data_IF_931275767642
#
_entry.id   IF_931275767642
#
_cell.length_a   1.000
_cell.length_b   1.000
_cell.length_c   1.000
_cell.angle_alpha   90.00
_cell.angle_beta   90.00
_cell.angle_gamma   90.00
#
_symmetry.space_group_name_H-M   'P 1'
#
loop_
_entity.id
_entity.type
_entity.pdbx_description
1 polymer ?
#
# COMPACT_ATOMS: atom_id res chain seq x y z
N UNK A 1 23.36 -14.74 22.95
CA UNK A 1 22.62 -13.97 21.54
C UNK A 1 21.23 -13.50 22.65
N UNK A 2 20.47 -12.41 22.32
CA UNK A 2 19.62 -11.74 23.58
C UNK A 2 18.44 -11.83 22.46
N UNK A 3 17.48 -11.70 23.19
CA UNK A 3 15.81 -11.51 22.31
C UNK A 3 15.51 -10.44 23.58
N UNK A 4 15.05 -9.20 22.55
CA UNK A 4 14.54 -7.86 23.01
C UNK A 4 12.91 -7.95 22.38
N UNK A 5 12.05 -7.13 22.98
CA UNK A 5 10.69 -7.35 22.80
C UNK A 5 10.22 -5.90 22.87
N UNK A 6 9.86 -5.49 21.60
CA UNK A 6 10.13 -4.01 21.10
C UNK A 6 8.51 -4.01 20.78
N UNK A 7 8.01 -2.61 20.96
CA UNK A 7 6.46 -2.05 20.45
C UNK A 7 6.83 -0.51 19.62
N UNK A 8 5.73 -0.97 18.45
CA UNK A 8 5.80 0.69 17.76
C UNK A 8 5.51 1.67 18.51
N UNK A 9 5.19 2.65 18.62
CA UNK A 9 4.39 3.77 19.41
C UNK A 9 3.22 4.32 18.41
N UNK A 10 1.49 4.36 18.62
CA UNK A 10 1.08 4.62 18.54
C UNK A 10 0.40 3.41 17.29
N UNK A 11 0.84 2.55 16.95
CA UNK A 11 0.35 1.27 16.27
C UNK A 11 0.10 0.10 17.20
N UNK A 12 -1.31 -0.25 16.59
CA UNK A 12 -2.10 -1.79 17.29
C UNK A 12 -1.26 -2.82 16.95
N UNK A 13 -0.96 -3.48 17.81
CA UNK A 13 -1.09 -4.96 17.70
C UNK A 13 0.53 -5.19 17.49
N UNK A 14 1.88 -4.07 17.87
CA UNK A 14 2.99 -3.49 17.28
C UNK A 14 3.99 -4.40 17.74
N UNK A 15 3.62 -4.98 18.84
CA UNK A 15 4.71 -6.30 19.89
C UNK A 15 5.03 -6.54 19.34
N UNK A 16 6.50 -7.20 19.19
CA UNK A 16 7.30 -7.99 18.55
C UNK A 16 8.78 -8.53 19.04
N UNK A 17 9.49 -9.86 18.25
CA UNK A 17 10.74 -9.86 19.05
C UNK A 17 11.77 -9.91 18.24
N UNK A 18 12.86 -9.29 18.67
CA UNK A 18 14.39 -9.32 17.91
C UNK A 18 15.22 -9.84 18.87
N UNK A 19 15.64 -10.92 17.64
CA UNK A 19 17.14 -11.72 18.13
C UNK A 19 18.35 -11.00 18.10
N UNK A 20 19.05 -10.49 18.67
CA UNK A 20 20.56 -9.73 18.54
C UNK A 20 21.79 -10.14 19.37
N UNK A 21 22.82 -9.67 19.11
CA UNK A 21 24.10 -10.48 19.95
C UNK A 21 24.21 -9.20 21.00
N UNK A 22 24.78 -10.33 21.94
CA UNK A 22 25.29 -9.36 23.14
C UNK A 22 26.10 -7.91 23.19
N UNK A 23 27.24 -8.32 22.27
CA UNK A 23 27.86 -7.90 22.04
C UNK A 23 27.43 -6.42 20.63
N UNK A 24 26.60 -6.49 20.05
CA UNK A 24 25.39 -5.61 19.15
C UNK A 24 25.58 -4.56 19.33
N UNK A 25 25.66 -3.44 18.16
CA UNK A 25 25.14 -2.07 18.54
C UNK A 25 24.10 -1.73 18.59
N UNK A 26 23.88 -0.33 18.64
CA UNK A 26 22.58 -0.15 18.64
C UNK A 26 21.88 0.08 16.80
N UNK A 27 22.79 0.31 16.42
CA UNK A 27 22.87 0.46 14.57
C UNK A 27 22.27 -1.16 13.80
N UNK A 28 22.98 -1.91 14.57
CA UNK A 28 22.40 -3.54 14.54
C UNK A 28 21.19 -3.85 15.21
N UNK A 29 20.98 -2.96 16.30
CA UNK A 29 19.65 -3.07 16.45
C UNK A 29 18.57 -2.40 15.38
N UNK A 30 18.56 -1.46 15.32
CA UNK A 30 17.76 -0.97 14.73
C UNK A 30 17.88 -1.30 13.32
N UNK A 31 18.96 -1.89 12.81
CA UNK A 31 18.97 -2.75 10.75
C UNK A 31 17.87 -3.87 11.32
N UNK A 32 18.12 -5.31 12.61
CA UNK A 32 17.41 -5.71 12.87
C UNK A 32 15.62 -5.32 12.83
N UNK A 33 15.58 -4.30 13.84
CA UNK A 33 13.82 -3.87 13.50
C UNK A 33 13.78 -3.40 12.10
N UNK A 34 14.68 -2.89 11.07
CA UNK A 34 13.95 -2.47 9.99
C UNK A 34 14.24 -3.71 9.44
N UNK A 35 15.02 -5.19 9.33
CA UNK A 35 14.63 -6.08 8.54
C UNK A 35 13.12 -6.64 8.74
N UNK A 36 13.25 -7.13 10.50
CA UNK A 36 11.59 -7.54 10.94
C UNK A 36 10.73 -7.10 10.40
N UNK A 37 10.38 -5.61 10.32
CA UNK A 37 9.19 -4.61 9.63
C UNK A 37 9.37 -4.24 8.25
N UNK A 38 10.40 -4.84 7.74
CA UNK A 38 10.93 -4.52 6.74
C UNK A 38 10.65 -3.20 6.33
N UNK A 39 10.69 -2.17 7.23
CA UNK A 39 10.85 -0.78 6.64
C UNK A 39 11.69 -0.63 5.42
N UNK A 40 10.69 0.45 4.70
CA UNK A 40 11.96 1.13 3.27
C UNK A 40 12.55 2.06 3.93
N UNK A 41 12.88 2.92 4.47
CA UNK A 41 13.38 3.93 5.03
C UNK A 41 15.14 3.20 5.71
N UNK A 42 15.90 4.54 6.05
CA UNK A 42 17.23 4.09 6.05
C UNK A 42 16.95 3.92 7.84
N UNK A 43 17.45 2.85 8.28
CA UNK A 43 17.51 2.08 9.77
C UNK A 43 17.73 3.32 10.65
N UNK A 44 18.65 4.29 10.59
CA UNK A 44 19.04 5.66 11.17
C UNK A 44 17.88 6.50 11.43
N UNK A 45 16.97 6.69 10.73
CA UNK A 45 15.54 7.12 11.06
C UNK A 45 14.69 6.62 11.77
N UNK A 46 15.16 5.11 12.16
CA UNK A 46 13.97 4.72 13.42
C UNK A 46 14.95 5.11 15.22
N UNK A 47 13.87 5.96 15.79
CA UNK A 47 14.23 6.17 17.33
C UNK A 47 13.99 5.25 18.27
N UNK A 48 14.73 4.67 18.87
CA UNK A 48 14.72 3.59 19.97
C UNK A 48 14.63 4.56 21.33
N UNK A 49 13.64 4.01 22.27
CA UNK A 49 14.00 4.46 23.67
C UNK A 49 14.01 3.18 25.01
N UNK A 50 14.68 2.75 26.06
CA UNK A 50 14.13 2.36 26.62
C UNK A 50 12.65 1.88 27.21
N UNK A 51 12.20 0.63 27.49
CA UNK A 51 10.75 0.90 28.31
C UNK A 51 10.77 0.22 29.73
N UNK A 52 11.14 1.62 30.19
CA UNK A 52 11.70 1.35 31.65
C UNK A 52 9.78 1.09 32.50
N UNK A 53 10.38 0.44 33.61
CA UNK A 53 8.95 0.34 34.85
C UNK A 53 8.93 2.10 35.46
N UNK A 54 7.63 1.96 35.55
CA UNK A 54 7.83 4.04 36.66
C UNK A 54 8.29 3.36 37.91
N UNK A 55 8.67 4.30 38.68
CA UNK A 55 8.73 4.75 40.12
C UNK A 55 7.80 5.09 40.33
N UNK A 56 7.13 5.19 41.45
CA UNK A 56 6.08 6.45 42.16
C UNK A 56 6.94 7.80 42.97
N UNK A 57 6.41 8.79 42.79
CA UNK A 57 7.12 10.44 43.55
C UNK A 57 5.97 9.93 44.65
N UNK A 58 6.87 11.07 45.36
CA UNK A 58 6.18 11.56 47.00
C UNK A 58 5.01 11.99 46.69
N UNK A 59 4.09 12.47 45.54
CA UNK A 59 2.63 12.51 45.40
C UNK A 59 1.95 11.23 44.82
N UNK A 60 2.53 10.32 44.50
CA UNK A 60 1.68 9.00 44.35
C UNK A 60 2.00 9.16 42.52
N UNK A 61 2.76 9.97 41.86
CA UNK A 61 2.46 9.98 40.58
C UNK A 61 3.93 9.12 39.77
N UNK A 62 3.34 8.33 38.67
CA UNK A 62 4.44 7.22 37.85
C UNK A 62 5.56 8.58 37.34
N UNK A 63 6.60 8.41 37.48
CA UNK A 63 7.65 9.08 37.18
C UNK A 63 8.52 8.09 36.64
N UNK A 64 9.31 8.44 35.15
CA UNK A 64 10.43 7.19 34.53
C UNK A 64 11.80 7.78 35.73
N UNK A 65 11.79 6.28 35.83
CA UNK A 65 13.40 6.64 37.10
C UNK A 65 14.49 6.51 35.94
N UNK A 66 15.70 7.91 36.33
CA UNK A 66 16.79 8.11 35.74
C UNK A 66 17.92 7.61 36.44
N UNK A 67 18.69 7.02 36.23
CA UNK A 67 19.92 6.55 37.10
C UNK A 67 20.64 7.68 36.79
N UNK A 68 21.66 7.70 38.32
CA UNK A 68 22.43 8.64 38.43
C UNK A 68 23.51 8.03 38.96
N UNK A 69 25.13 7.50 38.37
CA UNK A 69 25.80 7.03 38.94
C UNK A 69 26.26 7.52 40.65
N UNK A 70 26.31 8.86 41.22
CA UNK A 70 26.60 9.77 42.12
C UNK A 70 25.92 9.60 43.05
N UNK A 71 25.85 8.43 43.96
CA UNK A 71 25.33 8.31 45.18
C UNK A 71 25.33 7.11 45.78
N UNK A 72 26.27 7.72 46.56
CA UNK A 72 27.29 6.35 47.75
C UNK A 72 26.25 5.70 48.19
N UNK A 73 25.00 5.63 48.41
CA UNK A 73 24.36 5.58 49.29
C UNK A 73 22.22 4.36 48.79
N UNK A 74 22.77 4.23 47.12
CA UNK A 74 21.92 3.41 46.76
C UNK A 74 21.99 2.42 45.91
N UNK A 75 21.22 1.28 47.13
CA UNK A 75 21.85 -0.32 46.38
C UNK A 75 21.22 -0.80 45.23
N UNK A 76 22.27 -1.94 44.84
CA UNK A 76 22.17 -2.43 43.46
C UNK A 76 21.08 -2.76 42.73
N UNK A 77 20.25 -2.15 43.15
CA UNK A 77 18.30 -2.51 42.50
C UNK A 77 18.79 -2.33 41.15
N UNK A 78 18.81 -2.69 40.39
CA UNK A 78 18.68 -2.72 38.99
C UNK A 78 17.11 -2.10 38.22
N UNK A 79 17.24 -1.10 37.37
CA UNK A 79 15.84 -0.77 36.99
C UNK A 79 15.14 -1.77 36.28
N UNK A 80 13.70 -1.80 36.23
CA UNK A 80 13.06 -2.95 35.66
C UNK A 80 12.54 -2.98 34.38
N UNK A 81 12.34 -3.33 33.46
CA UNK A 81 11.85 -3.04 32.68
C UNK A 81 10.17 -3.35 32.24
N UNK A 82 9.33 -2.49 31.39
CA UNK A 82 7.80 -2.21 31.84
C UNK A 82 6.97 -3.56 31.87
N UNK A 83 6.78 -4.06 32.54
CA UNK A 83 6.02 -4.87 32.19
C UNK A 83 4.94 -5.50 31.30
N UNK A 84 4.53 -6.42 30.30
CA UNK A 84 3.27 -6.42 29.63
C UNK A 84 1.88 -5.81 29.65
N UNK A 85 1.72 -6.75 31.27
CA UNK A 85 0.54 -6.14 31.92
C UNK A 85 0.33 -4.83 32.48
N UNK A 86 1.43 -4.10 32.03
CA UNK A 86 1.00 -2.96 32.74
C UNK A 86 0.18 -1.67 31.36
N UNK A 87 -0.33 -1.12 32.67
CA UNK A 87 -1.50 -0.27 32.01
C UNK A 87 -1.00 0.78 30.82
N UNK A 88 0.13 1.32 30.58
CA UNK A 88 0.71 1.93 29.54
C UNK A 88 1.22 0.95 28.25
N UNK A 89 1.22 -0.54 28.67
CA UNK A 89 1.73 -1.61 27.83
C UNK A 89 0.71 -2.05 26.97
N UNK A 90 -0.38 -2.15 27.82
CA UNK A 90 -1.76 -2.76 27.07
C UNK A 90 -2.24 -1.65 26.55
N UNK A 91 -2.37 -0.05 26.07
CA UNK A 91 -2.36 0.79 25.32
C UNK A 91 -1.69 0.83 24.27
N UNK A 92 -0.30 0.21 24.33
CA UNK A 92 0.50 0.20 23.08
C UNK A 92 -0.33 -1.07 22.02
N UNK A 93 -0.98 -1.80 23.11
CA UNK A 93 -1.43 -2.72 22.19
C UNK A 93 -2.69 -2.81 21.51
N UNK A 94 -3.59 -1.72 21.73
CA UNK A 94 -4.33 -1.19 21.04
C UNK A 94 -4.28 -0.04 19.84
N UNK A 95 -2.69 0.49 20.21
CA UNK A 95 -2.07 1.79 19.19
C UNK A 95 -2.50 2.86 19.97
N UNK A 96 -2.87 2.97 21.15
CA UNK A 96 -2.61 4.08 21.72
C UNK A 96 -1.39 4.34 22.78
N UNK A 97 -1.26 6.02 23.03
CA UNK A 97 -0.33 6.09 24.19
C UNK A 97 -0.39 7.06 25.18
N UNK A 98 -0.02 6.46 26.47
CA UNK A 98 -0.48 7.23 27.58
C UNK A 98 0.50 8.32 27.70
N UNK A 99 0.36 9.04 28.89
CA UNK A 99 1.02 9.99 29.12
C UNK A 99 2.45 10.03 29.62
N UNK A 100 2.48 8.22 30.03
CA UNK A 100 3.75 7.62 30.59
C UNK A 100 4.42 7.50 29.21
N UNK A 101 3.92 6.41 28.42
CA UNK A 101 4.81 6.05 27.11
C UNK A 101 5.00 8.22 26.61
N UNK A 102 4.46 8.77 26.47
CA UNK A 102 5.13 9.88 25.51
C UNK A 102 6.13 10.79 26.71
N UNK A 103 6.06 10.29 28.46
CA UNK A 103 7.33 10.86 29.01
C UNK A 103 8.59 9.72 28.73
N UNK A 104 8.30 8.24 28.55
CA UNK A 104 9.37 7.83 28.02
C UNK A 104 10.17 8.11 26.56
N UNK A 105 9.17 8.38 25.75
CA UNK A 105 9.52 8.70 23.97
C UNK A 105 9.85 10.17 24.53
N UNK A 106 9.72 11.08 25.09
CA UNK A 106 10.30 12.49 25.75
C UNK A 106 11.76 12.56 25.75
N UNK A 107 12.24 11.36 26.24
CA UNK A 107 13.53 11.12 27.07
C UNK A 107 14.71 11.21 26.06
N UNK A 108 16.08 10.67 26.47
CA UNK A 108 17.34 10.20 25.98
C UNK A 108 16.87 9.11 24.91
N UNK A 109 17.01 9.38 23.78
CA UNK A 109 17.11 7.81 22.74
C UNK A 109 18.22 7.21 22.52
N UNK A 110 18.03 5.79 22.70
CA UNK A 110 19.27 5.06 22.44
C UNK A 110 20.04 5.57 21.38
N UNK A 111 21.22 5.97 21.91
CA UNK A 111 22.59 6.40 20.74
C UNK A 111 23.32 4.84 20.10
N UNK A 112 23.34 5.59 18.69
CA UNK A 112 23.74 4.10 17.98
C UNK A 112 24.92 3.78 17.83
N UNK A 113 25.59 4.88 18.75
CA UNK A 113 27.11 4.52 19.10
C UNK A 113 27.30 3.36 20.03
N UNK A 114 26.80 2.94 20.89
CA UNK A 114 26.95 2.33 21.70
C UNK A 114 26.77 0.83 21.71
N UNK A 115 27.19 0.17 22.09
CA UNK A 115 26.90 -1.45 22.30
C UNK A 115 25.55 -1.32 23.23
N UNK A 116 24.46 -2.58 23.34
CA UNK A 116 23.22 -3.09 23.98
C UNK A 116 23.71 -2.98 25.27
N UNK A 117 24.89 -4.09 25.12
CA UNK A 117 25.07 -3.89 26.80
C UNK A 117 26.02 -2.75 27.44
N UNK A 118 26.12 -2.02 26.77
CA UNK A 118 26.92 -0.61 27.49
C UNK A 118 25.59 0.19 27.81
N UNK A 119 24.13 -0.05 27.06
CA UNK A 119 23.93 1.29 27.10
C UNK A 119 22.72 0.84 28.58
N UNK A 120 22.20 -0.60 28.48
CA UNK A 120 21.25 -1.12 29.36
C UNK A 120 22.11 -1.23 30.64
N UNK A 121 23.30 -1.80 30.63
CA UNK A 121 23.88 -2.57 32.09
C UNK A 121 24.62 -0.83 32.60
N UNK A 122 25.26 -0.44 31.94
CA UNK A 122 26.64 0.57 32.19
C UNK A 122 25.47 1.71 32.51
N UNK A 123 25.40 2.41 31.11
CA UNK A 123 24.54 4.12 31.26
C UNK A 123 23.12 3.28 32.02
N UNK A 124 22.21 2.58 32.16
CA UNK A 124 20.69 2.80 32.70
C UNK A 124 20.60 1.60 33.31
N UNK A 125 21.43 0.86 34.20
CA UNK A 125 21.27 -0.13 35.22
C UNK A 125 20.46 -1.17 35.02
N UNK A 126 19.75 -0.92 33.71
CA UNK A 126 18.60 -2.07 33.64
C UNK A 126 19.31 -3.95 33.83
N UNK A 127 18.04 -4.38 34.68
CA UNK A 127 17.89 -5.99 34.83
C UNK A 127 17.97 -6.67 33.10
N UNK A 128 18.86 -8.19 32.79
CA UNK A 128 18.90 -8.59 32.29
C UNK A 128 17.31 -9.06 31.43
N UNK A 129 16.90 -8.64 30.18
CA UNK A 129 15.87 -8.73 29.62
C UNK A 129 15.09 -10.45 29.46
N UNK A 130 13.82 -10.11 29.80
CA UNK A 130 12.97 -11.58 29.74
C UNK A 130 12.43 -11.43 29.39
N UNK A 131 11.42 -12.42 29.35
CA UNK A 131 9.84 -12.65 28.88
C UNK A 131 8.96 -11.97 30.04
N UNK A 132 7.58 -11.71 29.30
CA UNK A 132 6.64 -10.70 29.76
C UNK A 132 6.93 -9.10 30.00
N UNK A 133 7.57 -8.68 29.30
CA UNK A 133 8.23 -7.38 29.46
C UNK A 133 8.24 -6.99 28.02
N UNK A 134 8.38 -5.61 27.81
CA UNK A 134 8.29 -4.20 26.42
C UNK A 134 10.10 -3.98 26.83
N UNK A 135 10.82 -3.87 26.36
CA UNK A 135 12.28 -3.55 26.43
C UNK A 135 12.57 -2.51 25.50
N UNK A 136 11.96 -1.90 24.33
CA UNK A 136 12.32 -1.18 23.29
C UNK A 136 11.16 -0.40 22.78
N UNK A 137 10.86 0.81 22.68
CA UNK A 137 9.53 1.82 22.47
C UNK A 137 10.49 2.00 20.90
N UNK A 138 10.11 1.69 19.76
CA UNK A 138 10.49 2.13 18.36
C UNK A 138 9.40 3.41 18.35
N UNK A 139 10.07 4.59 17.78
CA UNK A 139 9.07 5.43 16.79
C UNK A 139 9.79 5.80 15.86
N UNK A 140 8.87 5.46 14.85
CA UNK A 140 8.81 5.84 13.37
C UNK A 140 8.52 7.22 12.78
N UNK A 141 9.47 7.69 12.06
CA UNK A 141 9.67 8.88 11.28
C UNK A 141 7.59 9.25 10.61
N UNK A 142 7.25 10.14 10.93
CA UNK A 142 5.60 10.48 10.52
C UNK A 142 6.08 11.12 9.10
N UNK A 143 5.56 10.64 8.14
CA UNK A 143 5.60 11.38 6.61
C UNK A 143 6.28 9.99 5.99
N UNK A 144 5.78 9.28 5.12
CA UNK A 144 6.16 8.27 4.12
C UNK A 144 5.84 6.87 5.20
N UNK A 145 4.81 6.10 4.75
CA UNK A 145 4.14 4.61 4.87
C UNK A 145 3.71 4.93 6.36
N UNK A 146 2.38 5.79 6.51
CA UNK A 146 1.25 5.28 7.14
C UNK A 146 0.34 3.72 7.20
N UNK A 147 1.29 3.19 7.31
CA UNK A 147 0.04 1.66 7.16
C UNK A 147 -0.44 1.02 8.54
N UNK A 148 0.01 1.52 9.60
CA UNK A 148 -0.01 0.66 10.83
C UNK A 148 -1.05 1.08 12.03
N UNK A 149 -2.12 0.28 11.58
CA UNK A 149 -3.43 0.72 12.36
C UNK A 149 -4.41 -0.60 11.89
N UNK A 150 -3.89 -2.26 11.09
CA UNK A 150 -5.18 -2.55 10.91
C UNK A 150 -4.31 -3.94 11.11
N UNK A 151 -3.17 -4.75 12.37
CA UNK A 151 -3.10 -6.22 12.10
C UNK A 151 -2.94 -6.45 14.03
N UNK A 152 -4.31 -6.17 14.93
CA UNK A 152 -5.08 -7.42 15.74
C UNK A 152 -6.03 -8.25 15.43
N UNK A 153 -5.35 -9.83 15.35
CA UNK A 153 -5.76 -10.93 15.82
C UNK A 153 -5.24 -12.34 15.14
N UNK A 154 -4.68 -13.15 16.20
CA UNK A 154 -4.87 -14.49 15.84
C UNK A 154 -4.09 -14.90 14.92
N UNK A 155 -2.67 -15.87 14.63
CA UNK A 155 -2.01 -17.13 15.81
C UNK A 155 -0.86 -17.27 15.63
N UNK A 156 -0.27 -18.28 16.46
CA UNK A 156 0.95 -18.73 16.32
C UNK A 156 1.82 -19.76 15.01
N UNK A 157 2.74 -20.27 15.37
CA UNK A 157 3.79 -19.90 14.87
C UNK A 157 3.75 -20.66 13.48
N UNK A 158 3.88 -20.70 12.01
CA UNK A 158 4.36 -21.09 10.85
C UNK A 158 5.15 -20.86 10.18
N UNK A 159 6.35 -21.69 9.53
CA UNK A 159 7.79 -21.90 8.78
C UNK A 159 7.60 -20.98 7.99
N UNK A 160 8.28 -21.43 7.25
CA UNK A 160 9.44 -19.61 5.92
C UNK A 160 7.69 -19.87 4.99
N UNK A 161 8.02 -18.54 4.13
CA UNK A 161 6.90 -17.78 3.84
C UNK A 161 6.21 -18.61 2.83
N UNK A 162 5.34 -19.76 3.44
CA UNK A 162 4.37 -19.80 2.32
C UNK A 162 3.30 -19.02 2.15
N UNK A 163 3.02 -18.39 1.08
CA UNK A 163 1.71 -18.51 0.32
C UNK A 163 0.16 -18.13 1.30
N UNK A 164 0.15 -17.77 2.79
CA UNK A 164 -0.38 -17.57 3.73
C UNK A 164 -1.72 -16.69 3.93
N UNK A 165 -1.59 -15.61 3.29
CA UNK A 165 -2.84 -14.79 3.47
C UNK A 165 -2.76 -14.49 2.06
N UNK A 166 -2.41 -14.59 0.99
CA UNK A 166 -2.79 -14.76 -0.46
C UNK A 166 -3.73 -16.07 -1.23
N UNK A 167 -5.17 -15.85 -1.63
CA UNK A 167 -5.54 -16.93 -1.94
C UNK A 167 -5.01 -17.72 -3.41
N UNK A 168 -5.32 -18.97 -2.74
CA UNK A 168 -4.27 -20.03 -3.84
C UNK A 168 -4.71 -19.89 -5.26
N UNK A 169 -6.06 -19.18 -5.85
CA UNK A 169 -6.09 -19.04 -7.13
C UNK A 169 -5.09 -17.68 -7.86
N UNK A 170 -5.58 -16.34 -7.32
CA UNK A 170 -4.86 -15.23 -7.07
C UNK A 170 -2.95 -16.17 -7.56
N UNK A 171 -2.38 -16.84 -6.49
CA UNK A 171 -1.25 -16.89 -6.87
C UNK A 171 -0.87 -17.84 -7.76
N UNK A 172 -1.76 -18.75 -8.14
CA UNK A 172 -1.50 -19.32 -9.72
C UNK A 172 -1.68 -18.28 -10.70
N UNK A 173 -2.42 -17.43 -10.58
CA UNK A 173 -2.93 -16.09 -11.44
C UNK A 173 -1.48 -15.73 -11.64
N UNK A 174 -0.80 -15.05 -10.63
CA UNK A 174 0.64 -14.66 -10.72
C UNK A 174 1.35 -15.06 -11.13
N UNK A 175 1.94 -16.31 -10.39
CA UNK A 175 2.80 -17.79 -10.79
C UNK A 175 2.58 -17.71 -12.71
N UNK A 176 1.66 -17.47 -13.06
CA UNK A 176 1.36 -18.00 -14.50
C UNK A 176 1.55 -16.40 -15.48
N UNK A 177 1.10 -15.55 -14.68
CA UNK A 177 1.58 -13.74 -15.30
C UNK A 177 3.26 -13.79 -15.46
N UNK A 178 3.57 -14.01 -14.35
CA UNK A 178 5.66 -14.15 -13.85
C UNK A 178 6.34 -15.15 -15.35
N UNK A 179 4.77 -16.56 -15.49
CA UNK A 179 6.48 -17.24 -16.20
C UNK A 179 5.78 -16.69 -17.33
N UNK A 180 5.02 -16.25 -18.00
CA UNK A 180 4.69 -15.51 -19.16
C UNK A 180 5.30 -14.13 -19.42
N UNK A 181 5.76 -13.57 -18.72
CA UNK A 181 7.02 -12.28 -18.69
C UNK A 181 7.94 -12.74 -18.77
N UNK A 182 8.49 -13.86 -17.88
CA UNK A 182 10.06 -14.45 -17.79
C UNK A 182 10.02 -15.02 -19.39
N UNK A 183 8.81 -15.77 -20.05
CA UNK A 183 9.39 -16.39 -21.55
C UNK A 183 9.44 -15.00 -22.42
N UNK A 184 9.14 -14.06 -22.27
CA UNK A 184 8.82 -12.68 -23.40
C UNK A 184 10.33 -12.55 -23.04
N UNK A 185 10.70 -11.74 -21.75
CA UNK A 185 12.11 -11.68 -21.19
C UNK A 185 13.60 -11.96 -22.25
N UNK A 186 13.01 -13.67 -21.88
CA UNK A 186 13.75 -14.54 -22.87
C UNK A 186 13.68 -14.33 -24.41
N UNK A 187 12.77 -14.48 -24.93
CA UNK A 187 12.47 -14.58 -26.34
C UNK A 187 13.11 -12.68 -26.96
N UNK A 188 13.02 -11.50 -25.77
CA UNK A 188 13.35 -10.54 -26.51
C UNK A 188 15.19 -10.87 -26.30
N UNK A 189 15.87 -11.71 -25.47
CA UNK A 189 16.92 -11.55 -25.49
C UNK A 189 17.63 -12.75 -26.73
N UNK A 190 16.97 -13.25 -26.99
CA UNK A 190 17.10 -14.40 -27.76
C UNK A 190 17.02 -13.78 -29.70
N UNK A 191 16.18 -12.97 -29.52
CA UNK A 191 15.85 -11.97 -31.22
C UNK A 191 16.78 -11.02 -31.13
N UNK A 192 17.81 -10.27 -29.93
CA UNK A 192 18.67 -10.11 -30.18
C UNK A 192 20.27 -10.84 -30.13
N UNK A 193 20.07 -12.09 -30.29
CA UNK A 193 21.21 -13.16 -30.47
C UNK A 193 20.86 -13.56 -32.02
N UNK A 194 20.25 -13.64 -32.27
CA UNK A 194 19.89 -14.12 -34.43
C UNK A 194 20.61 -12.93 -34.76
N UNK A 195 21.35 -13.54 -35.87
CA UNK A 195 22.25 -13.09 -36.93
C UNK A 195 21.87 -11.68 -37.97
N UNK A 196 21.11 -10.94 -37.26
CA UNK A 196 20.69 -9.65 -37.50
C UNK A 196 21.68 -8.05 -36.96
N UNK A 197 22.40 -8.63 -36.17
CA UNK A 197 22.85 -7.44 -35.40
C UNK A 197 24.45 -7.35 -35.48
N UNK A 198 24.85 -8.04 -36.77
CA UNK A 198 26.20 -7.46 -36.61
C UNK A 198 26.72 -6.16 -37.07
N UNK A 199 25.94 -5.59 -37.40
CA UNK A 199 25.84 -3.77 -38.08
C UNK A 199 25.90 -2.68 -37.13
N UNK A 200 25.43 -3.03 -35.90
CA UNK A 200 25.42 -1.50 -34.98
C UNK A 200 25.83 -1.20 -33.58
N UNK A 201 27.23 -1.14 -33.50
CA UNK A 201 27.87 -0.57 -32.36
C UNK A 201 27.56 -0.09 -31.22
N UNK A 202 26.15 -0.54 -30.54
CA UNK A 202 25.34 0.24 -29.78
C UNK A 202 25.61 -1.08 -28.68
N UNK A 203 26.34 -0.82 -27.59
CA UNK A 203 26.21 -1.86 -26.58
C UNK A 203 24.64 -1.69 -25.61
N UNK A 204 24.01 -2.97 -26.07
CA UNK A 204 22.76 -3.79 -25.35
C UNK A 204 22.93 -4.23 -24.44
N UNK A 205 22.14 -3.85 -23.14
CA UNK A 205 22.03 -4.63 -22.61
C UNK A 205 21.02 -5.85 -22.26
N UNK A 206 21.10 -6.85 -22.23
CA UNK A 206 20.44 -8.24 -22.08
C UNK A 206 19.35 -7.90 -20.85
N UNK A 207 18.23 -8.40 -21.46
CA UNK A 207 17.23 -7.94 -20.11
C UNK A 207 17.35 -8.65 -19.13
N UNK A 208 17.24 -8.63 -17.68
CA UNK A 208 17.11 -9.39 -17.02
C UNK A 208 15.44 -10.04 -17.08
N UNK A 209 15.46 -11.52 -16.87
CA UNK A 209 14.60 -12.37 -17.21
C UNK A 209 13.28 -12.07 -16.26
N UNK A 210 13.81 -11.43 -14.62
CA UNK A 210 13.10 -11.00 -13.75
C UNK A 210 13.10 -9.64 -13.64
N UNK A 211 12.83 -9.26 -15.13
CA UNK A 211 12.31 -7.58 -14.84
C UNK A 211 10.72 -7.08 -15.28
N UNK A 212 10.55 -6.89 -14.09
CA UNK A 212 9.37 -6.17 -14.30
C UNK A 212 8.91 -5.30 -15.55
N UNK A 213 7.85 -5.68 -16.78
CA UNK A 213 7.28 -4.92 -17.57
C UNK A 213 6.23 -4.46 -17.05
N UNK A 214 5.91 -2.79 -18.32
CA UNK A 214 4.59 -2.37 -18.16
C UNK A 214 3.95 -3.01 -19.13
N UNK A 215 2.36 -2.50 -18.72
CA UNK A 215 1.45 -2.98 -19.66
C UNK A 215 1.52 -2.69 -21.19
N UNK A 216 2.28 -1.82 -21.81
CA UNK A 216 2.71 -1.36 -22.80
C UNK A 216 3.25 -2.48 -24.10
N UNK A 217 4.15 -3.82 -23.22
CA UNK A 217 4.43 -5.10 -24.29
C UNK A 217 3.24 -6.12 -23.74
N UNK A 218 2.50 -6.04 -23.28
CA UNK A 218 1.60 -6.87 -23.46
C UNK A 218 0.10 -6.52 -24.23
N UNK A 219 -0.66 -7.65 -24.90
CA UNK A 219 -1.94 -8.07 -25.24
C UNK A 219 -2.77 -8.69 -25.12
N UNK A 220 -3.95 -8.94 -25.57
CA UNK A 220 -4.75 -9.34 -25.21
C UNK A 220 -4.73 -10.98 -25.37
N UNK A 221 -4.12 -10.92 -26.14
CA UNK A 221 -3.86 -12.88 -26.49
C UNK A 221 -2.84 -13.67 -25.05
N UNK A 222 -1.47 -12.10 -24.65
CA UNK A 222 -1.22 -12.95 -23.71
C UNK A 222 -1.67 -13.30 -22.09
N UNK A 223 -2.71 -12.76 -22.11
CA UNK A 223 -3.64 -12.16 -20.57
C UNK A 223 -4.79 -13.43 -20.81
N UNK A 224 -5.53 -13.62 -21.37
CA UNK A 224 -6.65 -13.83 -22.18
C UNK A 224 -6.61 -15.52 -21.46
N UNK A 225 -5.94 -16.32 -21.55
CA UNK A 225 -5.28 -18.01 -20.94
C UNK A 225 -5.65 -17.76 -19.44
N UNK A 226 -5.06 -16.88 -18.77
CA UNK A 226 -4.45 -16.53 -17.26
C UNK A 226 -5.80 -16.19 -16.69
N UNK A 227 -6.63 -15.36 -17.59
CA UNK A 227 -7.85 -14.52 -16.60
C UNK A 227 -9.13 -15.41 -16.80
N UNK A 228 -10.06 -15.67 -15.71
CA UNK A 228 -11.42 -15.92 -15.43
C UNK A 228 -12.04 -14.82 -15.69
N UNK A 229 -12.63 -14.56 -16.66
CA UNK A 229 -13.37 -13.28 -16.80
C UNK A 229 -15.30 -13.78 -16.64
N UNK A 230 -15.55 -13.13 -16.10
CA UNK A 230 -17.32 -13.21 -15.78
C UNK A 230 -18.14 -12.12 -16.43
N UNK A 231 -18.76 -12.30 -17.42
CA UNK A 231 -19.05 -11.09 -18.12
C UNK A 231 -20.83 -11.16 -17.83
N UNK A 232 -21.17 -12.40 -16.93
CA UNK A 232 -22.56 -12.59 -16.59
C UNK A 232 -23.10 -11.02 -15.14
N UNK A 233 -21.28 -10.48 -15.08
CA UNK A 233 -21.92 -9.61 -13.57
C UNK A 233 -22.85 -8.24 -14.12
N UNK A 234 -23.76 -8.20 -13.78
CA UNK A 234 -24.67 -6.93 -13.59
C UNK A 234 -24.46 -5.79 -12.21
N UNK A 235 -23.56 -5.20 -13.16
CA UNK A 235 -23.43 -3.88 -11.67
C UNK A 235 -24.89 -2.77 -12.05
N UNK A 236 -25.75 -2.74 -11.12
CA UNK A 236 -26.61 -2.31 -10.53
C UNK A 236 -26.27 -0.30 -9.83
N UNK A 237 -26.70 0.23 -11.11
CA UNK A 237 -26.41 1.89 -11.10
C UNK A 237 -27.19 2.53 -8.99
N UNK A 238 -26.67 3.18 -8.64
CA UNK A 238 -27.30 3.65 -6.94
C UNK A 238 -28.48 5.20 -8.15
N UNK A 239 -29.16 5.15 -7.06
CA UNK A 239 -29.94 5.64 -6.85
C UNK A 239 -29.12 8.22 -6.83
N UNK A 240 -29.39 8.35 -8.23
CA UNK A 240 -28.37 9.88 -8.28
C UNK A 240 -29.16 10.82 -8.41
N UNK A 241 -29.09 11.74 -7.52
CA UNK A 241 -29.87 13.46 -7.58
C UNK A 241 -30.17 13.86 -8.67
N UNK A 242 -30.96 14.04 -9.30
CA UNK A 242 -31.27 14.83 -10.82
C UNK A 242 -30.24 15.95 -10.67
N UNK A 243 -30.28 17.17 -9.63
CA UNK A 243 -29.96 18.30 -9.43
C UNK A 243 -28.09 18.38 -9.91
N UNK A 244 -27.66 17.02 -9.53
CA UNK A 244 -25.93 16.72 -9.70
C UNK A 244 -25.63 16.12 -10.91
N UNK A 245 -26.54 15.67 -11.48
CA UNK A 245 -26.50 14.97 -13.46
C UNK A 245 -26.92 16.47 -13.46
N UNK A 246 -27.86 17.12 -13.95
CA UNK A 246 -27.98 18.66 -14.28
C UNK A 246 -26.86 19.53 -14.18
N UNK A 247 -26.35 19.23 -13.22
CA UNK A 247 -24.95 20.46 -13.24
C UNK A 247 -23.61 19.73 -13.85
N UNK A 248 -23.42 18.22 -14.13
CA UNK A 248 -22.35 17.69 -14.33
C UNK A 248 -23.03 18.26 -16.14
N UNK A 249 -24.35 17.68 -16.59
CA UNK A 249 -24.51 17.77 -17.77
C UNK A 249 -24.41 19.22 -18.11
N UNK A 250 -24.90 20.59 -17.94
CA UNK A 250 -24.28 21.98 -18.09
C UNK A 250 -22.49 21.96 -18.19
N UNK A 251 -21.91 21.25 -17.33
CA UNK A 251 -20.46 21.20 -17.24
C UNK A 251 -19.97 20.70 -18.40
N UNK A 252 -20.86 19.84 -18.73
CA UNK A 252 -19.85 18.95 -20.60
C UNK A 252 -20.37 19.66 -21.43
N UNK A 253 -21.47 20.32 -21.11
CA UNK A 253 -21.56 21.22 -22.52
C UNK A 253 -20.97 22.50 -22.55
N UNK A 254 -20.52 23.30 -21.20
CA UNK A 254 -19.28 24.37 -20.91
C UNK A 254 -17.90 23.54 -21.66
N UNK A 255 -17.37 22.91 -21.77
CA UNK A 255 -16.47 21.98 -22.19
C UNK A 255 -16.50 21.82 -23.11
N UNK A 256 -17.53 21.10 -23.75
CA UNK A 256 -17.52 21.11 -25.46
C UNK A 256 -17.46 22.32 -26.25
N UNK A 257 -17.87 23.82 -25.53
CA UNK A 257 -17.90 24.85 -26.17
C UNK A 257 -16.35 25.09 -26.16
N UNK A 258 -15.59 25.03 -25.04
CA UNK A 258 -14.37 25.26 -25.27
C UNK A 258 -13.04 24.58 -25.74
N UNK A 259 -13.61 22.91 -26.33
CA UNK A 259 -12.74 22.37 -26.14
C UNK A 259 -12.88 21.38 -27.84
N UNK A 260 -14.22 22.07 -28.05
CA UNK A 260 -15.07 20.89 -29.12
C UNK A 260 -15.62 19.45 -28.82
N UNK A 261 -15.52 18.57 -30.18
CA UNK A 261 -16.41 17.77 -30.04
C UNK A 261 -15.52 16.16 -28.97
N UNK A 262 -15.73 15.82 -28.20
CA UNK A 262 -14.73 14.55 -27.70
C UNK A 262 -14.08 13.86 -28.73
N UNK A 263 -15.16 13.52 -29.84
CA UNK A 263 -14.57 12.41 -30.97
C UNK A 263 -13.39 13.10 -31.56
N UNK A 264 -13.28 14.50 -31.43
CA UNK A 264 -12.27 15.08 -32.37
C UNK A 264 -10.97 15.19 -31.41
N UNK A 265 -9.76 15.01 -32.24
CA UNK A 265 -8.55 15.84 -31.46
C UNK A 265 -7.83 14.24 -30.71
N UNK A 266 -6.82 14.20 -29.60
CA UNK A 266 -6.08 13.50 -28.77
C UNK A 266 -6.82 12.99 -27.89
N UNK A 267 -5.95 12.07 -27.34
CA UNK A 267 -6.42 11.24 -25.70
C UNK A 267 -6.86 11.67 -24.80
N UNK A 268 -5.67 12.57 -24.55
CA UNK A 268 -5.77 13.34 -23.34
C UNK A 268 -6.78 14.58 -22.79
N UNK A 269 -7.32 14.66 -24.19
CA UNK A 269 -8.56 15.77 -24.17
C UNK A 269 -9.55 14.98 -23.69
N UNK A 270 -9.99 14.08 -23.82
CA UNK A 270 -10.95 13.59 -22.84
C UNK A 270 -10.63 13.06 -21.54
N UNK A 271 -9.82 13.02 -21.03
CA UNK A 271 -9.19 13.16 -19.75
C UNK A 271 -10.38 14.36 -18.74
N UNK A 272 -10.79 15.68 -19.77
CA UNK A 272 -10.95 17.09 -19.35
C UNK A 272 -13.18 16.68 -19.20
N UNK A 273 -13.25 15.52 -20.20
CA UNK A 273 -14.74 15.44 -20.02
C UNK A 273 -15.09 14.01 -19.20
N UNK A 274 -14.18 13.61 -18.80
CA UNK A 274 -14.47 12.37 -18.01
C UNK A 274 -13.59 12.42 -16.33
N UNK A 275 -12.96 13.53 -15.82
CA UNK A 275 -13.01 14.51 -15.21
C UNK A 275 -14.14 15.04 -14.49
N UNK A 276 -14.71 15.84 -14.42
CA UNK A 276 -16.10 16.19 -14.11
C UNK A 276 -17.10 14.74 -13.81
N UNK A 277 -17.14 13.42 -14.41
CA UNK A 277 -18.47 12.33 -13.85
C UNK A 277 -17.38 12.23 -12.56
N UNK A 278 -16.32 11.89 -12.61
CA UNK A 278 -15.49 11.50 -11.37
C UNK A 278 -15.52 12.71 -10.09
N UNK A 279 -15.56 14.13 -10.66
CA UNK A 279 -15.62 15.00 -9.21
C UNK A 279 -16.98 14.86 -9.00
N UNK A 280 -18.17 14.85 -9.60
CA UNK A 280 -19.31 14.40 -9.24
C UNK A 280 -19.66 13.76 -8.53
N UNK A 281 -19.10 12.07 -9.04
CA UNK A 281 -19.08 11.14 -7.71
C UNK A 281 -18.04 11.38 -6.20
N UNK A 282 -16.98 12.26 -6.22
CA UNK A 282 -16.40 12.42 -5.69
C UNK A 282 -17.33 13.25 -4.33
N UNK A 283 -17.61 13.88 -5.27
CA UNK A 283 -18.73 15.20 -4.13
C UNK A 283 -19.95 14.97 -3.72
N UNK A 284 -20.70 13.78 -3.92
CA UNK A 284 -22.06 12.95 -3.76
C UNK A 284 -21.17 12.18 -2.32
N UNK A 285 -20.14 11.52 -2.78
CA UNK A 285 -20.18 10.82 -1.86
C UNK A 285 -18.72 11.05 -0.23
N UNK A 286 -18.92 11.90 -0.55
CA UNK A 286 -17.63 12.68 0.37
C UNK A 286 -16.14 11.99 1.14
N UNK A 287 -15.30 12.49 1.26
CA UNK A 287 -14.37 11.93 2.02
C UNK A 287 -13.22 11.10 0.42
N UNK A 288 -13.78 11.36 -0.63
CA UNK A 288 -13.11 11.06 -1.80
C UNK A 288 -12.06 11.56 -2.22
N UNK A 289 -10.71 11.10 -2.47
CA UNK A 289 -9.61 11.69 -3.13
C UNK A 289 -9.75 11.40 -4.61
N UNK A 290 -9.41 11.93 -5.35
CA UNK A 290 -8.63 11.55 -6.85
C UNK A 290 -7.39 11.75 -7.13
N UNK A 291 -6.38 10.87 -6.82
CA UNK A 291 -5.23 10.58 -7.15
C UNK A 291 -4.99 10.71 -9.12
N UNK A 292 -3.95 11.43 -9.48
CA UNK A 292 -3.86 11.28 -11.23
C UNK A 292 -2.72 10.88 -11.31
N UNK A 293 -2.67 10.12 -12.52
CA UNK A 293 -1.28 9.54 -12.92
C UNK A 293 -0.49 8.42 -11.76
N UNK A 294 -1.18 7.76 -10.96
CA UNK A 294 -0.60 7.03 -10.37
C UNK A 294 0.11 5.22 -11.27
N UNK A 295 1.11 5.43 -10.87
CA UNK A 295 2.23 4.30 -10.86
C UNK A 295 2.81 2.94 -9.38
N UNK A 296 2.16 1.66 -10.20
CA UNK A 296 2.34 0.96 -9.15
C UNK A 296 3.06 -0.21 -10.17
N UNK A 297 4.57 -0.49 -8.80
CA UNK A 297 5.50 -1.96 -9.26
C UNK A 297 4.94 -2.78 -8.77
N UNK A 298 4.65 -4.35 -8.87
CA UNK A 298 4.51 -4.89 -8.03
C UNK A 298 5.87 -5.94 -7.98
N UNK A 299 5.15 -6.39 -6.03
CA UNK A 299 6.35 -7.32 -5.48
C UNK A 299 6.78 -8.41 -5.99
N UNK A 300 5.64 -9.09 -6.03
CA UNK A 300 5.39 -10.48 -6.47
C UNK A 300 5.29 -11.17 -7.66
N UNK A 301 4.39 -9.71 -8.30
CA UNK A 301 3.64 -10.12 -9.51
C UNK A 301 4.78 -8.97 -10.57
N UNK A 302 5.44 -9.64 -11.89
CA UNK A 302 6.08 -8.82 -12.18
C UNK A 302 5.71 -7.94 -13.65
N UNK A 303 4.93 -7.19 -12.71
CA UNK A 303 4.00 -6.03 -13.77
C UNK A 303 4.13 -4.68 -13.22
N UNK A 304 3.85 -3.83 -14.07
CA UNK A 304 4.35 -2.32 -13.41
C UNK A 304 2.50 -2.01 -14.10
N UNK A 305 1.83 -1.49 -12.94
CA UNK A 305 0.18 -0.64 -13.66
C UNK A 305 0.75 0.84 -13.62
N UNK A 306 0.13 1.88 -14.50
CA UNK A 306 -0.27 2.73 -14.34
C UNK A 306 -1.54 3.09 -14.70
N UNK A 307 -2.04 4.00 -13.69
CA UNK A 307 -3.35 5.45 -14.08
C UNK A 307 -3.69 6.30 -14.32
N UNK A 308 -4.45 6.62 -14.94
CA UNK A 308 -4.93 8.13 -15.26
C UNK A 308 -5.41 8.85 -13.91
N UNK A 309 -6.71 7.89 -13.86
CA UNK A 309 -7.09 8.12 -12.31
C UNK A 309 -7.62 7.32 -11.05
N UNK A 310 -7.01 7.57 -10.17
CA UNK A 310 -7.67 6.86 -8.93
C UNK A 310 -8.66 7.24 -7.63
N UNK A 311 -9.77 6.90 -8.14
CA UNK A 311 -10.79 7.29 -6.65
C UNK A 311 -10.43 6.85 -5.54
N UNK A 312 -9.92 6.94 -4.17
CA UNK A 312 -9.77 6.57 -2.95
C UNK A 312 -10.51 7.05 -2.19
N UNK A 313 -11.44 5.72 -1.33
CA UNK A 313 -12.35 6.49 -0.38
C UNK A 313 -11.90 5.30 0.41
N UNK A 314 -11.50 5.80 1.96
CA UNK A 314 -10.78 4.67 3.15
C UNK A 314 -9.99 3.88 2.16
N UNK A 315 -10.39 2.37 2.04
CA UNK A 315 -9.64 1.66 1.58
C UNK A 315 -9.90 1.03 0.24
N UNK A 316 -10.97 1.64 0.03
CA UNK A 316 -11.76 1.40 -1.33
C UNK A 316 -10.77 2.29 -2.53
N UNK A 317 -10.55 1.47 -3.14
CA UNK A 317 -10.02 2.18 -4.61
C UNK A 317 -10.73 1.98 -6.03
N UNK A 318 -10.92 2.68 -6.44
CA UNK A 318 -10.86 2.59 -8.57
C UNK A 318 -9.99 3.16 -9.34
N UNK A 319 -9.10 2.26 -9.58
CA UNK A 319 -8.80 2.56 -10.59
C UNK A 319 -8.79 3.15 -12.30
N UNK A 320 -8.72 3.96 -12.59
CA UNK A 320 -9.18 4.12 -14.12
C UNK A 320 -7.94 4.26 -15.16
N UNK A 321 -8.48 3.52 -16.34
CA UNK A 321 -7.79 3.33 -17.55
C UNK A 321 -8.29 4.69 -18.64
N UNK A 322 -8.14 5.72 -19.00
CA UNK A 322 -7.92 5.90 -20.33
C UNK A 322 -7.93 5.31 -21.19
N UNK A 323 -8.81 4.45 -22.14
CA UNK A 323 -8.50 3.61 -23.28
C UNK A 323 -7.99 4.67 -24.67
N UNK A 324 -7.68 4.06 -25.90
CA UNK A 324 -7.52 4.66 -26.62
C UNK A 324 -9.31 4.30 -27.16
N UNK A 325 -9.39 5.24 -28.37
CA UNK A 325 -10.58 5.48 -28.75
C UNK A 325 -11.11 4.05 -29.14
N UNK A 326 -10.45 3.60 -30.49
CA UNK A 326 -10.40 2.16 -30.64
C UNK A 326 -9.79 0.98 -30.40
N UNK A 327 -9.13 1.16 -28.66
CA UNK A 327 -8.41 -0.02 -28.35
C UNK A 327 -8.98 0.20 -27.08
N UNK A 328 -10.50 -0.14 -26.79
CA UNK A 328 -10.45 -1.08 -25.49
C UNK A 328 -9.92 -1.64 -24.62
N UNK A 329 -9.69 -3.10 -25.81
CA UNK A 329 -9.03 -4.14 -25.49
C UNK A 329 -7.30 -4.09 -24.44
N UNK A 330 -7.09 -3.04 -25.15
CA UNK A 330 -5.79 -2.47 -24.74
C UNK A 330 -5.68 -1.68 -23.64
N UNK A 331 -6.78 -0.94 -23.41
CA UNK A 331 -7.40 -0.30 -22.00
C UNK A 331 -7.34 -1.32 -20.80
N UNK A 332 -8.22 -2.73 -21.63
CA UNK A 332 -8.17 -3.45 -20.62
C UNK A 332 -6.80 -4.38 -19.71
N UNK A 333 -6.37 -5.08 -20.98
CA UNK A 333 -5.01 -4.95 -20.70
C UNK A 333 -4.17 -4.20 -19.80
N UNK A 334 -4.04 -3.31 -19.70
CA UNK A 334 -3.72 -1.83 -18.97
C UNK A 334 -4.27 -1.95 -17.68
N UNK A 335 -5.49 -2.21 -17.48
CA UNK A 335 -6.31 -2.11 -16.18
C UNK A 335 -6.16 -2.83 -15.75
N UNK A 336 -6.20 -4.53 -15.67
CA UNK A 336 -6.66 -5.73 -15.48
C UNK A 336 -5.33 -5.89 -14.64
N UNK A 337 -3.77 -5.71 -15.63
CA UNK A 337 -2.80 -6.29 -14.87
C UNK A 337 -2.01 -5.26 -14.11
N UNK A 338 -1.94 -3.73 -13.90
CA UNK A 338 -2.47 -2.87 -13.21
C UNK A 338 -2.90 -2.95 -11.91
N UNK A 339 -4.06 -3.84 -12.10
CA UNK A 339 -4.97 -4.21 -10.73
C UNK A 339 -4.34 -5.23 -9.82
N UNK A 340 -3.52 -6.49 -10.75
CA UNK A 340 -3.06 -7.26 -9.99
C UNK A 340 -1.65 -6.81 -9.24
N UNK A 341 -1.11 -6.13 -9.89
CA UNK A 341 0.58 -4.82 -9.54
C UNK A 341 0.04 -4.04 -8.39
N UNK A 342 -1.65 -3.95 -7.87
CA UNK A 342 -2.03 -3.01 -7.10
C UNK A 342 -2.63 -3.82 -5.69
N UNK A 343 -3.00 -5.28 -6.70
CA UNK A 343 -3.54 -6.03 -5.32
C UNK A 343 -2.44 -6.63 -4.64
N UNK A 344 -1.31 -7.03 -5.50
CA UNK A 344 -0.09 -7.26 -4.23
C UNK A 344 0.47 -6.03 -3.64
N UNK A 345 0.89 -5.05 -4.18
CA UNK A 345 1.22 -4.04 -3.50
C UNK A 345 0.66 -3.66 -2.04
N UNK A 346 -0.68 -3.94 -2.18
CA UNK A 346 -1.51 -3.40 -0.71
C UNK A 346 -1.81 -4.58 -0.45
N UNK A 347 -1.74 -5.98 -1.16
CA UNK A 347 -2.80 -6.88 0.10
C UNK A 347 -3.94 -7.38 -0.02
N UNK A 348 -4.46 -6.27 -1.44
CA UNK A 348 -6.15 -6.45 -1.81
C UNK A 348 -6.54 -7.91 -1.85
N UNK A 349 -7.23 -8.45 -1.34
CA UNK A 349 -8.34 -9.68 -1.81
C UNK A 349 -9.03 -8.74 -2.81
N UNK A 350 -10.06 -7.81 -3.20
CA UNK A 350 -10.41 -7.24 -4.32
C UNK A 350 -10.01 -6.16 -4.67
N UNK A 351 -9.50 -5.59 -5.91
CA UNK A 351 -9.33 -4.33 -6.76
C UNK A 351 -10.38 -4.17 -7.59
N UNK A 352 -10.89 -2.59 -7.93
CA UNK A 352 -11.42 -1.98 -8.64
C UNK A 352 -11.00 -1.07 -9.78
N UNK A 353 -11.69 -1.58 -10.94
CA UNK A 353 -11.44 -1.33 -12.43
C UNK A 353 -12.42 -0.49 -12.80
N UNK A 354 -12.10 0.83 -13.96
CA UNK A 354 -12.72 1.49 -14.92
C UNK A 354 -11.52 1.50 -16.02
N UNK A 355 -12.43 1.02 -17.26
CA UNK A 355 -11.87 1.16 -18.73
C UNK A 355 -12.46 2.03 -19.41
N UNK A 356 -12.15 3.24 -20.00
CA UNK A 356 -13.12 3.95 -20.68
C UNK A 356 -12.35 4.65 -22.06
N UNK A 357 -12.96 4.80 -22.85
CA UNK A 357 -12.79 6.08 -24.15
C UNK A 357 -13.57 7.31 -24.05
N UNK A 358 -14.46 7.58 -22.77
CA UNK A 358 -15.74 8.18 -22.86
C UNK A 358 -16.93 7.74 -22.79
N UNK A 359 -16.85 7.00 -24.21
CA UNK A 359 -18.24 6.70 -24.29
C UNK A 359 -18.60 5.11 -24.06
N UNK A 360 -17.68 4.61 -24.53
CA UNK A 360 -17.61 3.23 -23.48
C UNK A 360 -16.83 3.28 -22.54
N UNK A 361 -17.72 2.22 -21.15
CA UNK A 361 -17.11 2.11 -19.97
C UNK A 361 -17.35 0.29 -19.50
N UNK A 362 -16.09 0.36 -19.06
CA UNK A 362 -16.09 -1.35 -18.44
C UNK A 362 -15.80 -0.81 -17.44
N UNK A 363 -16.68 -1.62 -16.15
CA UNK A 363 -16.73 -1.63 -14.58
C UNK A 363 -15.86 -3.08 -14.61
N UNK A 364 -14.79 -3.35 -13.76
CA UNK A 364 -14.08 -4.04 -13.26
C UNK A 364 -14.11 -4.68 -11.64
N UNK A 365 -13.97 -5.69 -11.35
CA UNK A 365 -13.84 -6.65 -10.24
C UNK A 365 -13.26 -7.13 -10.26
N UNK A 366 -11.39 -7.14 -9.75
CA UNK A 366 -10.75 -8.32 -9.68
C UNK A 366 -10.74 -9.02 -8.43
N UNK A 367 -11.23 -9.71 -8.43
CA UNK A 367 -10.95 -10.83 -7.26
C UNK A 367 -10.09 -11.81 -7.26
N UNK A 368 -9.79 -12.39 -6.66
CA UNK A 368 -8.88 -13.82 -6.72
C UNK A 368 -9.15 -14.73 -7.14
N UNK A 369 -10.58 -14.98 -7.44
CA UNK A 369 -10.37 -16.54 -8.61
C UNK A 369 -11.20 -16.03 -9.84
N UNK A 370 -11.70 -14.62 -10.08
CA UNK A 370 -12.29 -14.04 -11.44
C UNK A 370 -12.37 -12.59 -11.05
N UNK A 371 -12.38 -12.40 -12.52
CA UNK A 371 -12.80 -10.22 -12.77
C UNK A 371 -13.91 -10.89 -13.61
N UNK A 372 -14.85 -9.82 -12.24
CA UNK A 372 -16.28 -9.50 -13.11
C UNK A 372 -16.09 -8.44 -14.01
N UNK A 373 -16.39 -8.12 -14.54
CA UNK A 373 -16.81 -7.35 -16.02
C UNK A 373 -18.24 -7.08 -16.49
N UNK A 374 -18.67 -5.26 -16.08
CA UNK A 374 -19.91 -5.09 -16.38
C UNK A 374 -19.37 -3.87 -17.48
N UNK A 375 -20.22 -3.78 -18.70
CA UNK A 375 -19.99 -2.66 -20.05
C UNK A 375 -21.35 -2.01 -20.00
N UNK A 376 -20.90 -0.89 -20.60
CA UNK A 376 -22.08 0.41 -20.76
C UNK A 376 -21.63 1.44 -21.58
N UNK A 377 -22.00 1.32 -22.21
CA UNK A 377 -22.00 2.80 -23.44
C UNK A 377 -22.94 3.57 -23.07
N UNK A 378 -22.45 4.91 -22.92
CA UNK A 378 -22.73 6.56 -23.03
C UNK A 378 -23.44 6.55 -23.62
N UNK A 379 -24.90 6.86 -23.90
CA UNK A 379 -25.61 7.26 -25.29
C UNK A 379 -25.71 8.99 -25.50
N UNK A 380 -25.78 8.96 -26.51
CA UNK A 380 -25.35 10.74 -27.13
C UNK A 380 -25.96 11.48 -27.79
N UNK A 381 -26.62 12.60 -27.83
CA UNK A 381 -27.49 13.20 -29.22
C UNK A 381 -26.50 14.22 -29.56
N UNK A 382 -26.06 14.57 -30.64
CA UNK A 382 -25.43 15.74 -31.42
C UNK A 382 -24.21 15.91 -30.45
N UNK A 383 -23.27 14.90 -30.10
CA UNK A 383 -21.85 14.63 -29.78
C UNK A 383 -22.22 14.79 -28.18
N UNK A 384 -23.48 15.17 -27.48
CA UNK A 384 -23.55 15.31 -25.75
C UNK A 384 -23.73 14.39 -25.17
N UNK A 385 -23.70 13.61 -24.17
CA UNK A 385 -23.94 12.36 -23.40
C UNK A 385 -25.31 13.03 -23.10
N UNK A 386 -26.28 11.97 -23.11
CA UNK A 386 -27.82 11.89 -22.19
C UNK A 386 -27.90 12.17 -20.83
N UNK A 387 -28.77 12.61 -20.34
CA UNK A 387 -29.15 12.65 -18.97
C UNK A 387 -28.93 11.44 -18.34
N UNK A 388 -29.58 10.45 -18.86
CA UNK A 388 -30.18 8.81 -18.37
C UNK A 388 -28.77 8.20 -18.20
N UNK A 389 -28.06 8.41 -19.40
CA UNK A 389 -27.16 7.61 -19.13
C UNK A 389 -25.37 8.17 -17.99
N UNK A 390 -25.60 9.26 -18.55
CA UNK A 390 -25.09 9.89 -17.07
C UNK A 390 -25.58 9.75 -15.57
N UNK A 391 -26.48 9.76 -15.94
CA UNK A 391 -26.99 9.75 -14.51
C UNK A 391 -26.36 7.69 -14.17
N UNK A 392 -26.34 6.92 -15.25
CA UNK A 392 -25.90 5.43 -15.22
C UNK A 392 -24.83 5.27 -14.78
N UNK A 393 -23.59 5.95 -15.42
CA UNK A 393 -22.39 5.82 -15.62
C UNK A 393 -21.95 6.69 -13.96
N UNK A 394 -22.47 7.51 -13.74
CA UNK A 394 -22.46 8.34 -12.23
C UNK A 394 -22.88 7.62 -10.92
N UNK A 395 -24.08 7.16 -10.98
CA UNK A 395 -25.07 5.36 -10.35
C UNK A 395 -23.70 4.44 -10.30
N UNK A 396 -23.09 3.79 -11.38
CA UNK A 396 -22.20 2.78 -11.25
C UNK A 396 -20.73 2.92 -10.59
N UNK A 397 -20.47 4.06 -10.87
CA UNK A 397 -18.91 4.42 -10.32
C UNK A 397 -19.32 4.62 -8.79
N UNK A 398 -20.54 5.65 -8.28
CA UNK A 398 -21.16 5.85 -6.99
C UNK A 398 -21.45 4.14 -6.52
N UNK A 399 -22.05 3.24 -6.61
CA UNK A 399 -22.33 1.91 -6.39
C UNK A 399 -20.73 1.45 -6.02
N UNK A 400 -19.61 1.22 -6.94
CA UNK A 400 -18.62 0.65 -6.49
C UNK A 400 -18.10 1.06 -5.42
N UNK A 401 -17.72 2.73 -5.39
CA UNK A 401 -17.60 3.07 -4.22
C UNK A 401 -18.39 3.48 -2.76
N UNK A 402 -19.27 3.04 -2.75
CA UNK A 402 -20.03 3.01 -1.77
C UNK A 402 -19.69 2.30 -0.97
#
# INVERSE_FOLDING_TARGET
>A
MMKLFCAIVGVAGSAFSVKVDEGATVDDLKKAIKAEKMYQFPADELRLFLAKQPVEDESGKEVVPVYRPSAEEMKEEKLKWLPDEHRAALKLVEGESDDYIHALTAGEPILGSKTLTTWFDTKNNMELPSSEQIHVLVVVPKGKNDRSAAMAIGEAPSLPPTTIHRHPERLKRWAAINAMIRQKNQEANQKTTSEDTKKTSKKRKNHDIDKTVGYSSLCWEDIKPIYNFDDSFDLQPSDIPDADIELLLARIRDLRELYGQISDGKEAKRLFFIAPILETVSRLLKNVRILVEEDVVGKNVLLKGRFEFVLKRGTKRISLVEAKREDMLQGMVQNVTGLEALADVEDLTETYGIVTNFLEWKFLISGDEKVREHETVLPQANTIPSFEGLKEIVGKIYAMLQ
#
